data_IF_767449849730
#
_entry.id   IF_767449849730
#
_cell.length_a   1.000
_cell.length_b   1.000
_cell.length_c   1.000
_cell.angle_alpha   90.00
_cell.angle_beta   90.00
_cell.angle_gamma   90.00
#
_symmetry.space_group_name_H-M   'P 1'
#
loop_
_entity.id
_entity.type
_entity.pdbx_description
1 polymer ?
#
# COMPACT_ATOMS: atom_id res chain seq x y z
N UNK A 1 -36.43 -10.09 -47.58
CA UNK A 1 -35.92 -10.46 -46.59
C UNK A 1 -34.67 -10.09 -46.46
N UNK A 2 -33.77 -10.40 -47.20
CA UNK A 2 -32.54 -10.06 -47.32
C UNK A 2 -31.98 -8.68 -46.58
N UNK A 3 -32.83 -7.63 -46.92
CA UNK A 3 -31.95 -6.07 -46.72
C UNK A 3 -32.55 -5.92 -45.19
N UNK A 4 -33.25 -6.51 -45.02
CA UNK A 4 -33.52 -6.70 -43.06
C UNK A 4 -32.84 -7.16 -42.35
N UNK A 5 -32.26 -7.98 -42.44
CA UNK A 5 -31.61 -8.95 -42.17
C UNK A 5 -29.85 -7.89 -42.08
N UNK A 6 -29.55 -7.88 -43.21
CA UNK A 6 -28.46 -6.67 -43.72
C UNK A 6 -28.07 -5.51 -42.09
N UNK A 7 -29.49 -4.99 -42.28
CA UNK A 7 -29.55 -4.13 -41.23
C UNK A 7 -29.22 -4.73 -39.64
N UNK A 8 -30.18 -5.23 -39.38
CA UNK A 8 -29.78 -6.21 -37.89
C UNK A 8 -28.53 -6.38 -37.98
N UNK A 9 -28.04 -7.00 -38.79
CA UNK A 9 -26.21 -7.45 -38.58
C UNK A 9 -25.47 -6.06 -38.12
N UNK A 10 -25.86 -4.98 -39.03
CA UNK A 10 -24.91 -4.17 -38.82
C UNK A 10 -25.15 -3.86 -37.87
N UNK A 11 -26.44 -3.09 -37.01
CA UNK A 11 -26.75 -2.60 -35.78
C UNK A 11 -26.03 -3.68 -34.45
N UNK A 12 -26.11 -4.77 -34.84
CA UNK A 12 -25.31 -5.51 -33.82
C UNK A 12 -23.62 -5.47 -34.09
N UNK A 13 -23.14 -5.54 -35.11
CA UNK A 13 -21.68 -5.17 -35.19
C UNK A 13 -21.65 -4.20 -34.32
N UNK A 14 -22.08 -3.17 -34.79
CA UNK A 14 -22.01 -1.68 -34.37
C UNK A 14 -22.10 -1.61 -32.76
N UNK A 15 -23.04 -2.28 -32.10
CA UNK A 15 -22.99 -2.45 -30.65
C UNK A 15 -21.71 -3.27 -30.27
N UNK A 16 -21.91 -4.57 -30.66
CA UNK A 16 -20.25 -5.19 -30.02
C UNK A 16 -18.64 -4.23 -30.88
N UNK A 17 -18.96 -3.20 -31.50
CA UNK A 17 -17.73 -2.51 -31.84
C UNK A 17 -17.44 -1.27 -30.79
N UNK A 18 -18.85 -0.58 -30.46
CA UNK A 18 -18.72 0.05 -29.04
C UNK A 18 -18.42 -1.01 -27.66
N UNK A 19 -19.20 -1.98 -27.63
CA UNK A 19 -18.43 -2.56 -26.31
C UNK A 19 -17.01 -2.87 -26.11
N UNK A 20 -16.37 -3.03 -27.73
CA UNK A 20 -15.05 -3.18 -27.83
C UNK A 20 -14.02 -1.93 -27.08
N UNK A 21 -14.51 -1.21 -27.96
CA UNK A 21 -13.96 0.32 -27.78
C UNK A 21 -14.38 0.69 -26.54
N UNK A 22 -15.43 0.22 -25.58
CA UNK A 22 -15.22 0.62 -24.53
C UNK A 22 -14.34 0.16 -23.24
N UNK A 23 -14.61 -1.23 -23.74
CA UNK A 23 -13.73 -1.93 -22.87
C UNK A 23 -11.89 -1.97 -22.95
N UNK A 24 -12.28 -1.34 -24.10
CA UNK A 24 -10.73 -1.26 -24.40
C UNK A 24 -10.33 0.37 -23.96
N UNK A 25 -10.70 1.46 -24.18
CA UNK A 25 -10.65 2.88 -24.26
C UNK A 25 -10.98 4.03 -23.02
N UNK A 26 -11.77 3.09 -22.27
CA UNK A 26 -12.68 3.53 -21.16
C UNK A 26 -12.01 2.83 -20.21
N UNK A 27 -11.53 1.83 -20.15
CA UNK A 27 -10.47 1.10 -18.73
C UNK A 27 -9.28 2.01 -18.39
N UNK A 28 -9.58 3.05 -17.62
CA UNK A 28 -8.80 4.22 -17.03
C UNK A 28 -7.40 3.18 -16.74
N UNK A 29 -6.36 3.75 -17.53
CA UNK A 29 -5.05 3.36 -16.97
C UNK A 29 -4.98 2.79 -15.64
N UNK A 30 -5.40 3.53 -14.51
CA UNK A 30 -5.44 3.25 -13.07
C UNK A 30 -5.58 2.12 -12.79
N UNK A 31 -7.20 1.70 -13.44
CA UNK A 31 -7.89 0.40 -13.22
C UNK A 31 -7.24 -1.00 -13.47
N UNK A 32 -6.20 -0.48 -14.89
CA UNK A 32 -5.57 -1.57 -15.04
C UNK A 32 -4.00 -1.73 -14.74
N UNK A 33 -3.61 -0.68 -13.70
CA UNK A 33 -2.19 -0.89 -13.18
C UNK A 33 -2.47 -1.24 -11.48
N UNK A 34 -4.11 -1.03 -10.96
CA UNK A 34 -4.64 -1.16 -9.83
C UNK A 34 -4.89 -2.87 -9.93
N UNK A 35 -5.31 -3.46 -10.47
CA UNK A 35 -5.57 -4.58 -10.19
C UNK A 35 -4.02 -5.75 -10.45
N UNK A 36 -3.33 -4.89 -11.52
CA UNK A 36 -1.91 -6.07 -11.06
C UNK A 36 -1.20 -5.52 -10.13
N UNK A 37 -1.34 -4.56 -9.53
CA UNK A 37 -0.11 -4.04 -8.46
C UNK A 37 -1.00 -5.05 -7.12
N UNK A 38 -2.16 -4.64 -7.30
CA UNK A 38 -2.78 -5.70 -5.92
C UNK A 38 -2.31 -7.34 -6.13
N UNK A 39 -2.67 -7.82 -7.28
CA UNK A 39 -1.84 -9.33 -7.79
C UNK A 39 -0.83 -9.47 -7.62
N UNK A 40 0.21 -8.72 -7.88
CA UNK A 40 1.49 -8.64 -7.34
C UNK A 40 1.65 -8.64 -6.04
N UNK A 41 1.03 -7.57 -5.39
CA UNK A 41 0.98 -7.33 -4.03
C UNK A 41 0.73 -8.88 -3.20
N UNK A 42 -0.31 -9.58 -3.11
CA UNK A 42 -0.68 -10.49 -2.96
C UNK A 42 0.45 -11.84 -3.06
N UNK A 43 1.00 -11.93 -4.21
CA UNK A 43 1.60 -13.04 -4.86
C UNK A 43 3.22 -12.59 -4.03
N UNK A 44 3.11 -11.63 -3.05
CA UNK A 44 4.13 -11.11 -2.77
C UNK A 44 5.76 -10.73 -3.82
N UNK A 45 5.07 -9.96 -4.75
CA UNK A 45 6.18 -9.70 -5.91
C UNK A 45 6.50 -7.98 -5.65
N UNK A 46 7.65 -7.52 -4.51
CA UNK A 46 7.40 -6.77 -3.88
C UNK A 46 7.64 -5.39 -4.93
N UNK A 47 8.72 -5.68 -5.97
CA UNK A 47 9.37 -4.78 -7.06
C UNK A 47 8.27 -4.72 -7.52
N UNK A 48 7.48 -5.66 -8.09
CA UNK A 48 6.39 -5.56 -9.17
C UNK A 48 5.41 -4.85 -8.89
N UNK A 49 4.76 -4.76 -7.24
CA UNK A 49 3.67 -4.19 -7.05
C UNK A 49 4.25 -2.48 -6.67
N UNK A 50 5.24 -2.40 -6.24
CA UNK A 50 6.04 -0.82 -6.43
C UNK A 50 5.71 -0.50 -7.42
N UNK A 51 6.29 -0.87 -9.02
CA UNK A 51 6.33 -0.22 -10.44
C UNK A 51 4.80 -0.38 -10.58
N UNK A 52 4.01 -1.27 -10.18
CA UNK A 52 2.66 -1.01 -10.51
C UNK A 52 1.48 0.08 -9.91
N UNK A 53 2.09 0.31 -8.09
CA UNK A 53 1.48 0.96 -7.65
C UNK A 53 2.25 2.76 -8.12
N UNK A 54 3.19 2.77 -8.48
CA UNK A 54 3.64 4.23 -8.87
C UNK A 54 2.78 4.65 -10.07
N UNK A 55 2.28 3.63 -10.74
CA UNK A 55 1.76 4.52 -12.15
C UNK A 55 0.19 4.73 -11.75
N UNK A 56 -0.34 4.50 -10.04
CA UNK A 56 -1.79 4.76 -9.51
C UNK A 56 -2.00 6.09 -8.96
N UNK A 57 -2.83 6.68 -9.35
CA UNK A 57 -2.91 8.37 -9.01
C UNK A 57 -3.42 7.92 -7.07
N UNK A 58 -2.10 8.45 -6.49
CA UNK A 58 -2.54 7.77 -4.91
C UNK A 58 -3.84 9.14 -4.37
N UNK A 59 -4.20 9.91 -4.85
CA UNK A 59 -4.40 10.96 -4.50
C UNK A 59 -6.06 10.56 -4.99
N UNK A 60 -6.32 9.39 -6.12
CA UNK A 60 -7.88 9.08 -6.43
C UNK A 60 -7.37 7.60 -5.89
N UNK A 61 -6.74 6.89 -5.37
CA UNK A 61 -6.29 5.53 -4.77
C UNK A 61 -5.79 5.83 -3.48
N UNK A 62 -5.62 6.24 -2.48
CA UNK A 62 -5.18 6.72 -0.72
C UNK A 62 -5.12 5.39 -0.51
N UNK A 63 -6.03 4.21 -0.59
CA UNK A 63 -5.85 3.05 -0.03
C UNK A 63 -4.47 2.28 -0.74
N UNK A 64 -4.04 3.11 -1.52
CA UNK A 64 -2.97 1.89 -2.02
C UNK A 64 -1.19 2.26 -1.00
N UNK A 65 -1.52 3.84 -0.89
CA UNK A 65 -0.29 4.24 0.33
C UNK A 65 0.52 2.60 1.38
N UNK A 66 -0.42 2.38 2.15
CA UNK A 66 -0.44 1.39 2.97
C UNK A 66 0.30 -0.08 2.56
N UNK A 67 -0.35 -0.53 1.37
CA UNK A 67 0.46 -1.70 0.57
C UNK A 67 1.72 -1.02 -0.49
N UNK A 68 1.63 -0.18 -0.41
CA UNK A 68 2.80 0.58 -1.21
C UNK A 68 4.18 0.63 -0.48
N UNK A 69 4.14 1.01 0.88
CA UNK A 69 4.95 1.52 1.92
C UNK A 69 6.01 -0.05 2.59
N UNK A 70 4.57 -0.79 2.52
CA UNK A 70 4.64 -2.03 2.99
C UNK A 70 5.61 -2.75 2.24
N UNK A 71 5.67 -2.86 0.87
CA UNK A 71 6.41 -3.22 0.11
C UNK A 71 7.98 -2.28 -0.12
N UNK A 72 8.26 -1.21 -0.18
CA UNK A 72 9.50 -0.44 0.17
C UNK A 72 9.68 -0.97 1.55
N UNK A 73 9.38 -1.10 2.83
CA UNK A 73 9.65 -1.89 3.64
C UNK A 73 10.49 -3.45 3.83
N UNK A 74 9.28 -4.17 2.50
CA UNK A 74 10.03 -5.71 2.66
C UNK A 74 11.13 -5.53 1.74
N UNK A 75 11.38 -4.86 0.71
CA UNK A 75 12.65 -4.81 0.23
C UNK A 75 13.64 -3.91 0.32
N UNK A 76 13.42 -3.66 1.66
CA UNK A 76 14.98 -2.78 2.65
C UNK A 76 15.02 -1.26 2.25
N UNK A 77 13.87 -0.70 1.58
CA UNK A 77 13.86 0.57 1.36
C UNK A 77 12.88 1.69 2.13
N UNK A 78 13.63 1.93 3.07
CA UNK A 78 12.74 2.36 4.33
C UNK A 78 12.70 3.71 4.18
N UNK A 79 13.48 4.78 3.49
CA UNK A 79 12.82 5.83 3.17
C UNK A 79 11.51 6.00 2.28
N UNK A 80 11.45 5.18 1.07
CA UNK A 80 9.89 5.39 0.80
C UNK A 80 8.98 4.59 1.15
N UNK A 81 9.23 3.77 1.81
CA UNK A 81 8.28 3.02 3.01
C UNK A 81 7.50 4.16 3.83
N UNK A 82 9.04 5.00 4.78
CA UNK A 82 8.77 6.08 6.02
C UNK A 82 7.90 7.31 4.77
N UNK A 83 7.97 7.52 3.86
CA UNK A 83 7.55 8.63 3.31
C UNK A 83 5.82 8.24 2.68
N UNK A 84 5.21 7.11 2.29
CA UNK A 84 4.05 6.28 1.99
C UNK A 84 3.19 6.63 3.18
N UNK A 85 3.58 5.92 4.44
CA UNK A 85 3.45 5.39 5.46
C UNK A 85 3.20 6.43 6.05
N UNK A 86 3.98 7.33 6.23
CA UNK A 86 3.50 9.02 6.66
C UNK A 86 2.20 9.67 5.97
N UNK A 87 2.26 9.72 4.57
CA UNK A 87 1.01 9.92 4.04
C UNK A 87 -0.17 9.46 4.41
N UNK A 88 -0.15 7.99 4.32
CA UNK A 88 -0.81 7.34 5.18
C UNK A 88 -1.80 7.39 6.07
N UNK A 89 -0.56 7.91 7.38
CA UNK A 89 -0.85 8.32 8.32
C UNK A 89 -1.56 10.02 8.67
N UNK A 90 -1.34 10.52 8.11
CA UNK A 90 -1.52 12.01 8.19
C UNK A 90 -3.10 11.90 7.43
N UNK A 91 -3.32 11.11 6.50
CA UNK A 91 -4.61 10.81 5.44
C UNK A 91 -5.67 10.08 6.64
N UNK A 92 -5.44 9.19 7.71
CA UNK A 92 -6.01 8.71 8.97
C UNK A 92 -6.50 7.84 8.15
N UNK A 93 -5.80 6.87 6.80
CA UNK A 93 -6.33 5.80 6.59
C UNK A 93 -6.47 4.57 6.84
N UNK A 94 -7.96 4.01 6.95
CA UNK A 94 -8.05 3.04 8.08
C UNK A 94 -8.38 3.36 9.18
N UNK A 95 -8.37 4.54 9.43
CA UNK A 95 -9.41 5.08 10.66
C UNK A 95 -10.63 3.82 11.01
N UNK A 96 -11.67 4.24 10.07
CA UNK A 96 -12.90 3.80 10.29
C UNK A 96 -13.14 2.42 9.61
N UNK A 97 -11.80 1.53 8.94
CA UNK A 97 -11.86 0.39 8.82
C UNK A 97 -11.03 -0.93 10.08
N UNK A 98 -10.61 0.16 10.91
CA UNK A 98 -9.31 -0.89 11.84
C UNK A 98 -7.76 -1.18 11.61
N UNK A 99 -7.60 -0.87 10.18
CA UNK A 99 -6.28 -1.06 9.77
C UNK A 99 -5.45 -0.07 9.76
N UNK A 100 -6.30 1.36 10.80
CA UNK A 100 -5.09 2.14 10.58
C UNK A 100 -3.94 1.61 11.77
N UNK A 101 -4.41 0.93 12.31
CA UNK A 101 -3.10 0.22 13.78
C UNK A 101 -1.89 -0.55 12.70
N UNK A 102 -2.08 -1.06 11.21
CA UNK A 102 -1.01 -1.61 10.74
C UNK A 102 -0.14 -0.53 9.95
N UNK A 103 -0.77 0.53 10.09
CA UNK A 103 -0.13 1.85 9.11
C UNK A 103 0.84 1.91 10.30
N UNK A 104 0.22 2.45 11.63
CA UNK A 104 1.19 2.99 12.51
C UNK A 104 2.25 1.66 12.89
N UNK A 105 1.94 0.38 13.34
CA UNK A 105 2.87 -0.19 13.46
C UNK A 105 4.08 -0.82 12.33
N UNK A 106 3.70 -0.49 10.64
CA UNK A 106 4.77 -0.28 9.96
C UNK A 106 5.94 0.33 9.88
N UNK A 107 5.16 1.84 10.57
CA UNK A 107 5.93 2.92 10.60
C UNK A 107 6.77 2.51 11.69
N UNK A 108 6.31 2.24 12.63
CA UNK A 108 7.25 1.72 14.18
C UNK A 108 8.39 0.37 13.49
N UNK A 109 8.14 -0.14 13.18
CA UNK A 109 8.60 -0.86 12.34
C UNK A 109 9.86 -0.11 11.22
N UNK A 110 9.41 0.46 10.30
CA UNK A 110 10.60 1.11 9.37
C UNK A 110 11.71 2.22 10.10
N UNK A 111 11.06 2.66 11.52
CA UNK A 111 11.96 3.71 12.38
C UNK A 111 13.18 2.42 13.34
N UNK A 112 12.42 1.58 13.58
CA UNK A 112 12.87 0.50 14.26
C UNK A 112 14.17 0.26 13.60
N UNK A 113 14.51 0.09 12.49
CA UNK A 113 15.17 -1.06 11.12
C UNK A 113 16.26 0.50 10.61
N UNK A 114 16.10 1.56 10.92
CA UNK A 114 17.20 2.71 10.76
C UNK A 114 17.63 2.92 11.61
N UNK A 115 17.45 2.35 12.74
CA UNK A 115 17.96 3.04 13.99
C UNK A 115 17.47 4.58 15.06
N UNK A 116 15.85 4.77 14.44
CA UNK A 116 15.26 5.67 15.01
C UNK A 116 14.43 5.17 16.07
N UNK A 117 14.84 4.64 17.40
CA UNK A 117 14.61 4.54 18.60
C UNK A 117 13.22 4.86 18.81
N UNK A 118 13.18 6.30 19.55
CA UNK A 118 12.52 7.65 19.20
C UNK A 118 11.11 6.88 18.83
N UNK A 119 11.53 7.78 17.33
CA UNK A 119 10.17 7.42 16.62
C UNK A 119 9.06 6.36 16.39
N UNK A 120 10.47 5.20 16.56
CA UNK A 120 10.05 3.69 16.83
C UNK A 120 9.42 3.13 17.53
N UNK A 121 9.65 3.84 18.90
CA UNK A 121 8.84 3.87 20.26
C UNK A 121 7.31 4.27 20.12
N UNK A 122 7.53 5.61 20.10
CA UNK A 122 6.45 6.54 18.87
C UNK A 122 5.18 5.59 18.61
N UNK A 123 5.31 5.20 16.82
CA UNK A 123 4.57 4.55 16.75
C UNK A 123 3.94 3.38 17.04
N UNK A 124 4.94 2.31 17.53
CA UNK A 124 4.76 1.13 18.31
C UNK A 124 3.59 1.01 19.09
N UNK A 125 4.34 2.16 20.23
CA UNK A 125 3.20 2.26 21.36
C UNK A 125 1.86 2.87 20.89
N UNK A 126 1.63 4.05 19.61
CA UNK A 126 0.52 4.08 19.03
C UNK A 126 -0.28 3.51 18.62
N UNK A 127 0.41 2.21 17.95
CA UNK A 127 -0.41 1.04 17.50
C UNK A 127 -1.00 0.00 18.09
N UNK A 128 0.05 -0.11 19.79
CA UNK A 128 -0.60 -1.11 20.40
C UNK A 128 -1.70 -0.48 21.17
N UNK A 129 -1.94 0.72 21.24
CA UNK A 129 -3.26 1.08 22.35
C UNK A 129 -4.48 1.14 21.10
N UNK A 130 -4.12 1.05 19.99
CA UNK A 130 -4.88 1.36 18.53
C UNK A 130 -5.24 -0.42 18.14
N UNK A 131 -4.95 -1.26 19.20
CA UNK A 131 -5.10 -2.80 19.36
C UNK A 131 -4.21 -3.30 18.46
N UNK A 132 -3.44 -2.99 17.87
CA UNK A 132 -2.27 -4.32 17.08
C UNK A 132 -1.55 -4.69 18.06
N UNK A 133 -1.47 -6.01 18.32
CA UNK A 133 -0.76 -6.45 19.02
C UNK A 133 0.92 -7.21 18.39
N UNK A 134 0.76 -6.99 17.25
CA UNK A 134 2.11 -7.24 16.81
C UNK A 134 2.99 -6.45 17.52
N UNK A 135 2.95 -5.07 17.31
CA UNK A 135 3.21 -4.01 18.54
C UNK A 135 4.42 -4.53 19.41
N UNK A 136 3.69 -5.23 20.43
CA UNK A 136 4.15 -5.97 21.99
C UNK A 136 5.66 -6.32 21.35
N UNK A 137 5.70 -7.37 20.23
CA UNK A 137 7.21 -7.83 20.35
C UNK A 137 8.10 -6.60 19.69
N UNK A 138 7.81 -5.99 19.33
CA UNK A 138 8.44 -4.76 18.36
C UNK A 138 9.51 -3.93 19.48
N UNK A 139 8.36 -3.57 20.30
CA UNK A 139 8.82 -2.73 21.75
C UNK A 139 9.35 -3.91 22.38
N UNK A 140 9.73 -4.61 22.82
CA UNK A 140 10.88 -5.74 23.79
C UNK A 140 12.28 -5.56 22.49
N UNK A 141 11.73 -5.54 21.76
CA UNK A 141 13.32 -6.07 20.78
C UNK A 141 13.72 -4.25 20.73
N UNK A 142 12.66 -3.20 20.49
CA UNK A 142 13.66 -1.61 20.95
C UNK A 142 13.94 -1.48 22.61
N UNK A 143 13.52 -2.12 23.60
CA UNK A 143 13.48 -1.62 24.75
C UNK A 143 14.91 -2.80 25.30
N UNK A 144 15.07 -3.42 24.50
CA UNK A 144 16.70 -4.34 24.42
C UNK A 144 17.95 -3.31 23.57
N UNK A 145 17.25 -2.62 22.98
CA UNK A 145 18.49 -2.11 21.59
C UNK A 145 18.56 -0.74 22.64
N UNK A 146 17.68 -0.08 23.24
CA UNK A 146 18.14 1.03 24.05
C UNK A 146 19.02 0.67 25.56
N UNK A 147 19.00 -0.58 26.20
CA UNK A 147 19.43 -0.91 27.36
C UNK A 147 20.78 -0.90 26.47
N UNK A 148 21.09 -1.27 25.48
CA UNK A 148 22.58 -1.74 24.71
C UNK A 148 23.08 -0.25 24.51
N UNK A 149 22.45 0.44 23.97
CA UNK A 149 22.68 1.74 23.80
C UNK A 149 23.31 2.70 25.04
N UNK A 150 22.55 2.48 25.55
CA UNK A 150 22.53 3.10 27.51
C UNK A 150 24.33 2.61 27.50
N UNK A 151 24.40 1.60 27.87
CA UNK A 151 25.45 0.81 28.30
C UNK A 151 26.84 1.32 27.59
N UNK A 152 26.11 1.76 26.18
CA UNK A 152 27.75 1.84 25.48
C UNK A 152 27.79 3.17 25.47
N UNK A 153 27.16 4.08 26.41
CA UNK A 153 26.96 5.57 26.31
C UNK A 153 27.79 5.58 27.65
N UNK A 154 28.21 4.80 28.64
CA UNK A 154 29.03 4.62 30.05
C UNK A 154 30.15 3.95 30.10
N UNK A 155 30.45 3.20 29.04
CA UNK A 155 31.68 2.45 28.89
C UNK A 155 32.84 4.25 27.70
#
# INVERSE_FOLDING_TARGET
MKKTTQVVLGFIALAFFIVIIKNTFFTDSNTQFYNKAWDAYEKQQYETAIIYFSYIDKDKYPEILMPLGSCYLRIGDYANAIQNLNEAYRRELGKKTGDYNKVLNTLGVCYLDIGNLKEARYFLEKALNEGNLNSTRNLQILDSLEREQTKKNYK
#
